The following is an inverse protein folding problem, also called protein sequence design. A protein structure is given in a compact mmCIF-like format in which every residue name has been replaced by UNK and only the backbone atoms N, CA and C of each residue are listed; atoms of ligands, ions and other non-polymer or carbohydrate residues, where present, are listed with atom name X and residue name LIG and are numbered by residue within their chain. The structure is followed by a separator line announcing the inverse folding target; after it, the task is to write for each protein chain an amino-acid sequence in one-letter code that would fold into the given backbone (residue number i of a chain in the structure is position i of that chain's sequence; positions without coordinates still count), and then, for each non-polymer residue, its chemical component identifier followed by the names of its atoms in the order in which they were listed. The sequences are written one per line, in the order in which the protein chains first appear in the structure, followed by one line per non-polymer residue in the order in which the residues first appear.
data_IF_929584854734
#
_entry.id   IF_929584854734
#
_cell.length_a   1.000
_cell.length_b   1.000
_cell.length_c   1.000
_cell.angle_alpha   90.00
_cell.angle_beta   90.00
_cell.angle_gamma   90.00
#
_symmetry.space_group_name_H-M   'P 1'
#
loop_
_entity.id
_entity.type
_entity.pdbx_description
1 polymer ?
#
# COMPACT_ATOMS: atom_id res chain seq x y z
N UNK A 1 17.20 -16.90 -49.77
CA UNK A 1 16.08 -16.90 -49.10
C UNK A 1 16.16 -16.67 -47.57
N UNK A 2 16.38 -15.06 -47.56
CA UNK A 2 16.39 -14.99 -45.66
C UNK A 2 15.15 -15.61 -44.88
N UNK A 3 15.10 -16.44 -43.78
CA UNK A 3 13.59 -16.66 -43.52
C UNK A 3 13.08 -15.60 -43.26
N UNK A 4 11.97 -15.14 -43.46
CA UNK A 4 10.48 -14.17 -43.18
C UNK A 4 10.54 -14.34 -41.64
N UNK A 5 10.90 -15.72 -40.72
CA UNK A 5 10.77 -15.64 -39.19
C UNK A 5 12.22 -15.70 -39.09
N UNK A 6 12.53 -15.15 -37.75
CA UNK A 6 13.77 -15.11 -36.73
C UNK A 6 13.25 -15.01 -35.42
N UNK A 7 13.48 -16.06 -34.22
CA UNK A 7 13.46 -15.67 -33.16
C UNK A 7 14.07 -14.90 -32.56
N UNK A 8 14.55 -14.24 -31.72
CA UNK A 8 15.82 -13.33 -30.93
C UNK A 8 16.61 -14.24 -30.57
N UNK A 9 18.05 -14.39 -30.81
CA UNK A 9 19.18 -14.92 -30.22
C UNK A 9 18.87 -15.23 -29.15
N UNK A 10 19.18 -16.34 -28.47
CA UNK A 10 19.42 -16.98 -27.09
C UNK A 10 20.50 -16.06 -26.33
N UNK A 11 21.33 -15.60 -27.02
CA UNK A 11 22.91 -15.11 -27.00
C UNK A 11 22.38 -13.75 -26.23
N UNK A 12 21.72 -13.28 -26.64
CA UNK A 12 21.04 -11.56 -26.48
C UNK A 12 20.02 -11.78 -25.14
N UNK A 13 19.70 -12.99 -24.80
CA UNK A 13 18.79 -13.21 -23.72
C UNK A 13 19.42 -13.48 -22.32
N UNK A 14 21.18 -14.18 -22.78
CA UNK A 14 21.56 -15.26 -21.40
C UNK A 14 21.69 -13.39 -20.33
N UNK A 15 22.20 -12.51 -20.76
CA UNK A 15 22.33 -11.75 -19.39
C UNK A 15 21.25 -11.74 -19.22
N UNK A 16 20.13 -11.22 -19.50
CA UNK A 16 18.31 -11.40 -19.00
C UNK A 16 17.93 -12.54 -18.27
N UNK A 17 18.52 -13.43 -18.51
CA UNK A 17 18.09 -14.96 -17.56
C UNK A 17 19.59 -14.90 -16.10
N UNK A 18 20.54 -14.03 -16.03
CA UNK A 18 21.22 -13.89 -14.97
C UNK A 18 21.10 -12.82 -14.61
N UNK A 19 20.44 -11.54 -14.68
CA UNK A 19 19.76 -10.85 -13.61
C UNK A 19 18.23 -11.16 -13.20
N UNK A 20 17.61 -11.50 -13.79
CA UNK A 20 15.79 -12.16 -13.46
C UNK A 20 15.94 -13.47 -13.66
N UNK A 21 16.69 -14.67 -12.93
CA UNK A 21 16.22 -15.78 -12.75
C UNK A 21 14.82 -15.96 -12.22
N UNK A 22 14.49 -17.17 -12.56
CA UNK A 22 12.78 -17.57 -12.86
C UNK A 22 11.60 -17.33 -13.95
N UNK A 23 12.58 -16.43 -14.56
CA UNK A 23 11.37 -15.91 -15.52
C UNK A 23 11.98 -15.77 -16.94
N UNK A 24 12.72 -17.06 -17.19
CA UNK A 24 13.05 -17.63 -18.52
C UNK A 24 11.96 -17.27 -19.55
N UNK A 25 11.22 -17.92 -18.87
CA UNK A 25 9.65 -18.35 -20.19
C UNK A 25 8.78 -17.04 -20.22
N UNK A 26 8.83 -15.82 -19.02
CA UNK A 26 8.68 -14.69 -19.68
C UNK A 26 9.20 -13.97 -20.71
N UNK A 27 10.73 -14.02 -19.92
CA UNK A 27 11.38 -13.20 -20.93
C UNK A 27 11.46 -13.76 -22.37
N UNK A 28 11.44 -15.26 -22.96
CA UNK A 28 11.28 -15.52 -24.37
C UNK A 28 9.88 -15.07 -24.78
N UNK A 29 9.04 -15.01 -23.88
CA UNK A 29 7.68 -15.03 -24.69
C UNK A 29 7.34 -13.30 -25.31
N UNK A 30 8.30 -12.50 -24.00
CA UNK A 30 8.37 -11.05 -24.37
C UNK A 30 9.23 -10.74 -25.55
N UNK A 31 10.43 -11.43 -25.26
CA UNK A 31 11.01 -11.62 -26.47
C UNK A 31 10.30 -11.71 -28.12
N UNK A 32 10.06 -12.82 -27.96
CA UNK A 32 9.42 -13.33 -29.11
C UNK A 32 7.76 -12.53 -29.68
N UNK A 33 6.91 -11.97 -28.25
CA UNK A 33 5.86 -10.81 -28.84
C UNK A 33 6.27 -9.07 -29.48
N UNK A 34 7.87 -8.79 -28.69
CA UNK A 34 8.29 -7.85 -29.67
C UNK A 34 9.30 -7.77 -30.36
N UNK A 35 10.12 -8.74 -31.24
CA UNK A 35 10.49 -8.88 -32.24
C UNK A 35 10.20 -8.85 -33.49
N UNK A 36 10.52 -7.77 -34.29
CA UNK A 36 9.57 -7.56 -35.69
C UNK A 36 9.52 -8.53 -36.37
N UNK A 37 10.82 -9.83 -36.96
CA UNK A 37 10.93 -10.66 -37.71
C UNK A 37 10.29 -11.64 -36.72
N UNK A 38 9.50 -11.72 -35.75
CA UNK A 38 9.13 -12.75 -35.14
C UNK A 38 7.33 -13.34 -35.05
N UNK A 39 7.10 -13.04 -33.85
CA UNK A 39 5.23 -12.81 -34.00
C UNK A 39 4.87 -11.67 -33.06
N UNK A 40 5.45 -10.06 -34.01
CA UNK A 40 4.66 -9.44 -33.26
C UNK A 40 3.38 -8.96 -33.33
N UNK A 41 3.13 -8.31 -31.72
CA UNK A 41 1.37 -7.97 -31.77
C UNK A 41 1.31 -6.65 -31.94
N UNK A 42 0.34 -6.25 -31.60
CA UNK A 42 -0.08 -4.45 -31.82
C UNK A 42 -0.18 -4.42 -30.15
N UNK A 43 -1.07 -4.54 -29.75
CA UNK A 43 -1.50 -4.56 -28.22
C UNK A 43 -0.69 -6.03 -27.50
N UNK A 44 0.02 -5.67 -26.32
CA UNK A 44 0.33 -6.55 -25.36
C UNK A 44 -0.16 -5.90 -23.87
N UNK A 45 -0.61 -6.93 -23.11
CA UNK A 45 -1.13 -6.62 -21.85
C UNK A 45 -0.28 -7.29 -20.97
N UNK A 46 1.35 -6.76 -20.53
CA UNK A 46 2.02 -7.53 -19.05
C UNK A 46 1.19 -7.44 -17.70
N UNK A 47 0.46 -8.35 -17.34
CA UNK A 47 -0.13 -8.29 -15.96
C UNK A 47 0.29 -9.36 -14.44
N UNK A 48 0.03 -8.85 -13.81
CA UNK A 48 0.60 -9.29 -12.69
C UNK A 48 0.92 -8.89 -11.22
N UNK A 49 0.88 -9.51 -10.42
CA UNK A 49 1.07 -9.02 -8.55
C UNK A 49 2.38 -7.94 -8.47
N UNK A 50 2.30 -6.76 -8.30
CA UNK A 50 3.48 -5.43 -7.48
C UNK A 50 4.88 -6.40 -7.26
N UNK A 51 5.95 -6.04 -7.62
CA UNK A 51 7.14 -6.51 -7.78
C UNK A 51 7.68 -7.87 -7.91
N UNK A 52 7.15 -8.00 -9.00
CA UNK A 52 7.46 -9.54 -9.67
C UNK A 52 8.52 -9.22 -10.99
N UNK A 53 8.68 -7.90 -10.77
CA UNK A 53 10.06 -7.52 -12.37
C UNK A 53 9.52 -7.36 -13.59
N UNK A 54 7.80 -7.21 -13.69
CA UNK A 54 7.35 -6.77 -15.31
C UNK A 54 8.20 -5.51 -15.28
N UNK A 55 8.19 -4.68 -14.65
CA UNK A 55 8.50 -3.07 -15.48
C UNK A 55 10.10 -3.05 -15.90
N UNK A 56 10.80 -3.77 -15.06
CA UNK A 56 12.75 -3.82 -14.76
C UNK A 56 12.47 -4.66 -15.99
N UNK A 57 12.48 -5.98 -16.17
CA UNK A 57 12.58 -6.87 -17.41
C UNK A 57 12.36 -6.26 -18.69
N UNK A 58 10.70 -5.75 -18.95
CA UNK A 58 10.34 -4.62 -20.14
C UNK A 58 11.21 -3.58 -20.48
N UNK A 59 11.62 -2.84 -19.64
CA UNK A 59 12.33 -2.07 -19.89
C UNK A 59 13.78 -2.51 -20.21
N UNK A 60 14.73 -3.34 -19.53
CA UNK A 60 15.91 -3.71 -20.22
C UNK A 60 16.04 -4.75 -21.27
N UNK A 61 14.76 -5.68 -21.43
CA UNK A 61 14.79 -5.99 -22.78
C UNK A 61 14.27 -5.25 -23.94
N UNK A 62 13.52 -4.62 -23.44
CA UNK A 62 13.46 -2.89 -24.74
C UNK A 62 14.69 -2.46 -25.33
N UNK A 63 15.54 -2.21 -24.51
CA UNK A 63 16.66 -1.24 -24.82
C UNK A 63 17.30 -2.43 -25.28
N UNK A 64 18.01 -3.62 -24.93
CA UNK A 64 18.39 -4.83 -25.40
C UNK A 64 18.29 -5.17 -27.06
N UNK A 65 16.79 -5.50 -26.98
CA UNK A 65 16.14 -5.27 -28.05
C UNK A 65 16.54 -4.21 -29.37
N UNK A 66 16.84 -3.39 -28.80
CA UNK A 66 16.82 -1.80 -29.53
C UNK A 66 17.71 -1.94 -29.77
N UNK A 67 19.28 -2.07 -29.21
CA UNK A 67 20.60 -2.62 -29.28
C UNK A 67 20.87 -3.66 -30.33
N UNK A 68 20.34 -4.42 -30.39
CA UNK A 68 20.52 -5.42 -31.10
C UNK A 68 19.91 -5.92 -32.84
N UNK A 69 18.98 -5.30 -32.68
CA UNK A 69 18.11 -4.89 -34.37
C UNK A 69 19.29 -3.61 -34.98
N UNK A 70 19.13 -2.97 -34.23
CA UNK A 70 19.54 -1.65 -35.03
C UNK A 70 21.47 -1.82 -35.22
N UNK A 71 21.85 -2.90 -34.85
CA UNK A 71 23.05 -3.63 -35.63
C UNK A 71 22.91 -4.48 -36.21
N UNK A 72 22.03 -5.39 -36.20
CA UNK A 72 22.00 -5.83 -37.41
C UNK A 72 21.49 -5.11 -38.61
N UNK A 73 22.62 -4.86 -40.16
CA UNK A 73 22.48 -4.43 -41.55
C UNK A 73 21.12 -5.07 -41.89
N UNK A 74 20.77 -5.94 -41.28
CA UNK A 74 19.36 -7.00 -42.05
C UNK A 74 18.46 -6.27 -41.55
N UNK A 75 18.06 -5.70 -40.72
CA UNK A 75 16.54 -5.45 -39.79
C UNK A 75 16.37 -3.87 -40.28
N UNK A 76 14.72 -3.96 -40.76
CA UNK A 76 14.44 -3.14 -40.72
C UNK A 76 14.22 -1.44 -39.55
N UNK A 77 15.05 -2.05 -38.47
CA UNK A 77 14.95 -0.79 -37.34
C UNK A 77 14.06 -0.81 -36.08
N UNK A 78 14.68 -0.86 -35.51
CA UNK A 78 13.58 -0.97 -34.16
C UNK A 78 14.02 0.27 -32.83
N UNK A 79 13.01 1.23 -32.62
CA UNK A 79 12.88 2.28 -31.71
C UNK A 79 12.23 1.78 -30.96
N UNK A 80 12.35 2.20 -29.63
CA UNK A 80 10.91 2.40 -28.25
C UNK A 80 11.41 3.32 -27.31
N UNK A 81 9.93 3.82 -27.10
CA UNK A 81 9.90 4.52 -25.73
C UNK A 81 9.07 4.00 -24.15
N UNK A 82 9.84 4.20 -23.38
CA UNK A 82 9.00 3.69 -22.09
C UNK A 82 8.77 4.78 -21.44
N UNK A 83 7.45 4.96 -20.97
CA UNK A 83 6.46 6.08 -19.88
C UNK A 83 6.22 5.89 -18.65
N UNK A 84 6.72 5.89 -18.05
CA UNK A 84 6.23 5.60 -16.65
C UNK A 84 4.65 6.60 -16.14
N UNK A 85 3.39 5.46 -16.36
CA UNK A 85 2.42 6.49 -15.71
C UNK A 85 2.06 6.79 -14.70
N UNK A 86 2.70 6.37 -13.58
CA UNK A 86 2.72 6.88 -12.12
C UNK A 86 3.03 8.55 -11.98
N UNK A 87 4.28 8.59 -12.53
CA UNK A 87 4.30 9.98 -12.40
C UNK A 87 3.49 10.95 -13.16
N UNK A 88 2.86 10.82 -14.15
CA UNK A 88 1.56 11.31 -14.95
C UNK A 88 0.64 11.43 -13.99
N UNK A 89 0.07 12.51 -13.07
CA UNK A 89 -1.52 12.62 -12.67
C UNK A 89 -1.89 13.11 -13.47
N UNK A 90 -2.09 13.46 -14.54
CA UNK A 90 -3.62 13.74 -14.98
C UNK A 90 -3.08 13.19 -16.54
N UNK A 91 -4.47 12.98 -17.57
CA UNK A 91 -4.49 12.92 -18.64
C UNK A 91 -3.32 13.31 -19.75
N UNK A 92 -3.64 14.62 -19.36
CA UNK A 92 -2.44 15.97 -20.02
C UNK A 92 -0.61 15.43 -19.97
N UNK A 93 -0.53 15.45 -18.65
CA UNK A 93 0.59 15.02 -18.37
C UNK A 93 1.49 13.85 -19.27
N UNK A 94 0.18 12.93 -19.08
CA UNK A 94 0.38 11.31 -19.96
C UNK A 94 0.97 11.36 -21.38
N UNK A 95 0.12 12.25 -21.84
CA UNK A 95 0.19 12.90 -23.71
C UNK A 95 1.39 13.37 -23.77
N UNK A 96 1.60 14.59 -22.79
CA UNK A 96 2.60 15.47 -23.23
C UNK A 96 4.53 14.26 -22.67
N UNK A 97 4.36 13.46 -21.90
CA UNK A 97 5.18 12.87 -21.53
C UNK A 97 5.22 11.57 -22.65
N UNK A 98 4.21 11.47 -23.07
CA UNK A 98 4.14 10.41 -24.32
C UNK A 98 5.02 11.07 -25.51
N UNK A 99 4.79 11.94 -25.84
CA UNK A 99 5.33 12.95 -27.13
C UNK A 99 6.64 13.22 -26.82
N UNK A 100 6.79 13.62 -25.22
CA UNK A 100 8.53 14.07 -25.34
C UNK A 100 9.18 12.78 -25.64
N UNK A 101 9.03 11.82 -25.07
CA UNK A 101 10.08 10.38 -25.08
C UNK A 101 10.03 9.71 -25.86
N UNK A 102 9.21 10.06 -27.20
CA UNK A 102 8.98 9.47 -28.34
C UNK A 102 10.09 10.49 -29.49
N UNK A 103 10.29 11.81 -28.99
CA UNK A 103 10.60 12.68 -29.72
C UNK A 103 12.30 12.82 -29.04
N UNK A 104 12.68 12.10 -27.93
CA UNK A 104 13.76 11.74 -27.37
C UNK A 104 14.53 10.51 -28.28
N UNK A 105 13.49 9.68 -28.09
CA UNK A 105 14.04 8.56 -29.38
C UNK A 105 14.28 8.43 -30.60
N UNK A 106 13.15 9.66 -31.17
CA UNK A 106 13.35 9.65 -32.30
C UNK A 106 15.12 10.80 -32.61
N UNK A 107 15.10 11.37 -31.62
CA UNK A 107 16.04 12.67 -31.92
C UNK A 107 15.16 14.11 -32.53
N UNK A 108 13.93 14.05 -32.49
CA UNK A 108 12.99 14.76 -33.02
C UNK A 108 13.08 16.45 -32.85
N UNK A 109 13.37 16.90 -33.18
CA UNK A 109 13.62 18.38 -32.98
C UNK A 109 12.43 19.59 -32.93
N UNK A 110 11.39 19.20 -33.16
CA UNK A 110 10.04 20.41 -33.15
C UNK A 110 9.41 19.27 -32.52
N UNK A 111 9.19 19.51 -30.57
CA UNK A 111 7.84 18.59 -29.92
C UNK A 111 7.18 19.72 -29.48
N UNK A 112 6.02 19.56 -29.53
CA UNK A 112 4.79 19.97 -29.25
C UNK A 112 5.07 20.13 -27.93
N UNK A 113 5.26 21.39 -27.26
CA UNK A 113 4.87 21.77 -25.84
C UNK A 113 3.76 20.95 -24.91
N UNK A 114 2.46 20.84 -25.82
CA UNK A 114 1.26 20.83 -25.36
C UNK A 114 0.31 20.00 -25.95
N UNK A 115 -0.22 18.60 -24.99
CA UNK A 115 -0.51 17.91 -25.97
C UNK A 115 -1.52 17.57 -24.96
N UNK A 116 -2.81 18.15 -25.16
CA UNK A 116 -4.23 17.58 -24.26
C UNK A 116 -4.84 16.87 -24.52
N UNK A 117 -5.40 16.43 -25.59
CA UNK A 117 -6.42 15.40 -26.02
C UNK A 117 -5.88 14.54 -27.02
N UNK A 118 -6.24 13.16 -26.99
CA UNK A 118 -5.68 11.99 -27.60
C UNK A 118 -5.50 12.14 -29.38
N UNK A 119 -6.67 13.08 -29.24
CA UNK A 119 -6.43 13.05 -30.68
C UNK A 119 -5.38 14.22 -31.61
N UNK A 120 -4.90 15.30 -30.60
CA UNK A 120 -3.32 15.63 -31.00
C UNK A 120 -2.26 14.80 -30.52
N UNK A 121 -2.30 13.22 -29.59
CA UNK A 121 -1.58 12.95 -29.27
C UNK A 121 -1.50 11.95 -30.63
N UNK A 122 -2.45 11.25 -31.01
CA UNK A 122 -2.77 10.88 -32.54
C UNK A 122 -1.57 11.55 -33.75
N UNK A 123 -2.48 12.72 -34.09
CA UNK A 123 -1.57 13.62 -34.87
C UNK A 123 -0.06 13.88 -34.87
N UNK A 124 0.51 14.25 -33.54
CA UNK A 124 1.72 14.21 -33.39
C UNK A 124 2.55 12.66 -34.50
N UNK A 125 1.64 11.71 -32.98
CA UNK A 125 2.45 10.45 -33.30
C UNK A 125 2.71 10.06 -34.40
N UNK A 126 1.68 10.50 -35.27
CA UNK A 126 1.29 9.85 -36.93
C UNK A 126 2.76 10.99 -37.33
N UNK A 127 3.00 11.86 -37.23
CA UNK A 127 3.91 12.84 -38.44
C UNK A 127 5.23 12.21 -37.54
N UNK A 128 5.95 12.47 -36.28
CA UNK A 128 7.08 11.69 -35.98
C UNK A 128 7.19 9.97 -36.66
N UNK A 129 5.92 9.14 -36.42
CA UNK A 129 6.20 7.59 -36.41
C UNK A 129 6.19 7.29 -37.96
N UNK A 130 4.81 8.18 -38.58
CA UNK A 130 4.36 7.07 -40.03
C UNK A 130 4.99 8.28 -41.45
N UNK A 131 5.06 9.79 -41.08
CA UNK A 131 5.27 10.50 -41.92
C UNK A 131 6.94 10.38 -42.87
N UNK A 132 7.88 9.86 -41.90
CA UNK A 132 9.35 9.60 -42.14
C UNK A 132 9.35 8.86 -43.18
N UNK A 133 9.76 8.72 -44.38
CA UNK A 133 9.84 7.49 -45.16
C UNK A 133 10.99 6.71 -44.10
N UNK A 134 10.06 5.33 -44.23
CA UNK A 134 11.56 4.33 -43.44
C UNK A 134 10.44 3.12 -44.00
N UNK A 135 11.89 2.29 -43.77
CA UNK A 135 11.51 0.36 -44.08
C UNK A 135 10.35 -0.02 -43.86
N UNK A 136 9.73 -0.55 -44.54
CA UNK A 136 8.71 -1.64 -44.07
C UNK A 136 8.68 -2.11 -42.86
N UNK A 137 9.92 -2.84 -42.68
CA UNK A 137 9.90 -3.71 -41.68
C UNK A 137 10.43 -2.98 -40.51
N UNK A 138 10.51 -1.63 -40.67
CA UNK A 138 10.56 -0.62 -39.41
C UNK A 138 9.62 -0.60 -37.98
N UNK A 139 9.98 -0.74 -36.79
CA UNK A 139 8.64 -1.09 -35.88
C UNK A 139 9.25 -0.11 -34.95
N UNK A 140 7.92 0.22 -34.08
CA UNK A 140 8.24 1.28 -33.09
C UNK A 140 7.27 0.56 -31.46
N UNK A 141 7.73 0.69 -30.28
CA UNK A 141 7.43 -0.41 -28.99
C UNK A 141 7.11 1.16 -28.25
N UNK A 142 5.93 1.64 -28.30
CA UNK A 142 5.76 2.06 -26.53
C UNK A 142 5.25 1.82 -25.27
N UNK A 143 5.88 1.48 -24.74
CA UNK A 143 5.60 0.88 -23.16
C UNK A 143 5.35 1.97 -22.07
N UNK A 144 3.95 1.60 -21.47
CA UNK A 144 3.49 2.15 -20.72
C UNK A 144 3.44 1.45 -19.53
N UNK A 145 4.20 2.07 -18.33
CA UNK A 145 4.74 0.86 -17.41
C UNK A 145 3.42 1.24 -15.99
N UNK A 146 2.94 0.37 -15.38
CA UNK A 146 2.32 0.51 -14.36
C UNK A 146 0.57 1.35 -14.85
N UNK A 147 0.38 1.74 -15.73
CA UNK A 147 -0.88 2.53 -16.23
C UNK A 147 -1.97 2.54 -15.50
N UNK A 148 -2.35 1.48 -14.75
CA UNK A 148 -3.61 0.97 -14.30
C UNK A 148 -3.18 2.07 -12.47
N UNK A 149 -1.97 2.71 -12.24
CA UNK A 149 -2.37 3.19 -11.34
C UNK A 149 -2.63 5.09 -11.24
N UNK A 150 -2.61 5.01 -12.49
CA UNK A 150 -2.83 6.50 -13.11
C UNK A 150 -4.34 6.91 -11.96
N UNK A 151 -4.18 8.42 -11.31
CA UNK A 151 -5.02 8.75 -10.43
C UNK A 151 -6.21 9.39 -11.45
N UNK A 152 -6.28 10.19 -12.31
CA UNK A 152 -7.71 10.54 -13.15
C UNK A 152 -7.62 9.88 -14.33
N UNK A 153 -7.70 8.63 -14.72
CA UNK A 153 -7.54 8.02 -15.69
C UNK A 153 -9.50 7.74 -16.28
N UNK A 154 -9.37 8.54 -17.49
CA UNK A 154 -11.43 8.47 -17.81
C UNK A 154 -11.22 6.96 -18.34
N UNK A 155 -12.42 6.34 -18.42
CA UNK A 155 -12.64 4.65 -18.66
C UNK A 155 -12.24 4.77 -20.23
N UNK A 156 -12.33 5.56 -21.11
CA UNK A 156 -12.52 5.37 -22.42
C UNK A 156 -10.79 5.81 -22.45
N UNK A 157 -9.68 5.94 -21.96
CA UNK A 157 -8.29 6.40 -22.28
C UNK A 157 -7.73 5.14 -22.42
N UNK A 158 -7.74 3.62 -21.63
CA UNK A 158 -6.91 2.67 -22.17
C UNK A 158 -7.84 2.02 -24.25
N UNK A 159 -8.80 2.08 -23.75
CA UNK A 159 -9.42 1.73 -25.37
C UNK A 159 -8.98 2.12 -26.05
N UNK A 160 -9.09 3.75 -26.27
CA UNK A 160 -8.41 4.30 -27.26
C UNK A 160 -6.94 4.52 -27.25
N UNK A 161 -5.74 4.55 -26.24
CA UNK A 161 -4.82 4.19 -26.79
C UNK A 161 -4.64 3.27 -27.15
N UNK A 162 -5.28 1.79 -27.04
CA UNK A 162 -4.84 0.48 -27.89
C UNK A 162 -4.74 0.51 -29.18
N UNK A 163 -6.42 1.35 -29.80
CA UNK A 163 -6.44 2.08 -31.08
C UNK A 163 -5.51 2.71 -31.92
N UNK A 164 -4.61 3.30 -31.01
CA UNK A 164 -3.40 3.98 -31.56
C UNK A 164 -2.63 2.63 -32.70
N UNK A 165 -2.20 1.53 -32.09
CA UNK A 165 -1.42 0.53 -33.11
C UNK A 165 -2.61 -0.14 -34.73
N UNK A 166 -3.92 0.48 -34.46
CA UNK A 166 -4.62 0.69 -35.79
C UNK A 166 -4.23 1.45 -36.76
N UNK A 167 -4.16 2.60 -36.04
CA UNK A 167 -3.88 3.76 -36.61
C UNK A 167 -2.29 3.75 -37.26
N UNK A 168 -1.87 3.57 -36.38
CA UNK A 168 -0.34 3.21 -36.77
C UNK A 168 -0.02 1.92 -36.80
N UNK A 169 0.37 1.15 -37.88
CA UNK A 169 0.75 -0.09 -37.85
C UNK A 169 2.23 -0.43 -38.05
N UNK A 170 3.11 0.38 -37.65
CA UNK A 170 4.20 0.06 -37.00
C UNK A 170 4.35 0.31 -35.87
N UNK A 171 3.31 0.79 -35.12
CA UNK A 171 3.86 0.97 -33.56
C UNK A 171 3.02 -0.37 -32.80
N UNK A 172 3.80 -0.76 -31.68
CA UNK A 172 3.56 -1.89 -30.71
C UNK A 172 3.13 -1.16 -29.27
N UNK A 173 2.29 -1.04 -28.53
CA UNK A 173 1.27 -0.49 -27.36
C UNK A 173 1.69 -1.75 -26.66
N UNK A 174 2.54 -1.72 -25.08
CA UNK A 174 2.80 -2.28 -24.58
C UNK A 174 2.30 -1.74 -23.23
N UNK A 175 1.16 -2.46 -22.45
CA UNK A 175 0.63 -1.68 -21.17
C UNK A 175 1.17 -2.85 -20.06
N UNK A 176 1.62 -2.31 -18.65
CA UNK A 176 2.01 -2.55 -17.95
C UNK A 176 1.17 -2.68 -16.59
N UNK A 177 0.41 -3.95 -16.44
CA UNK A 177 -0.63 -3.24 -15.33
C UNK A 177 -0.52 -4.50 -14.08
N UNK A 178 -1.02 -4.51 -13.11
CA UNK A 178 -1.22 -5.26 -11.62
C UNK A 178 -2.21 -6.40 -12.08
N UNK A 179 -3.37 -5.95 -12.30
CA UNK A 179 -4.63 -6.87 -12.39
C UNK A 179 -5.36 -6.53 -13.64
N UNK A 180 -5.32 -6.55 -14.44
CA UNK A 180 -5.84 -6.05 -16.04
C UNK A 180 -7.75 -6.78 -15.39
N UNK A 181 -9.11 -5.36 -15.50
CA UNK A 181 -10.55 -5.57 -15.82
C UNK A 181 -10.78 -6.49 -16.77
N UNK A 182 -11.88 -7.61 -16.86
CA UNK A 182 -12.43 -7.93 -17.78
C UNK A 182 -12.46 -6.97 -19.43
N UNK A 183 -12.26 -7.28 -20.49
CA UNK A 183 -12.04 -6.03 -21.45
C UNK A 183 -11.29 -4.83 -21.04
N UNK A 184 -10.54 -4.95 -20.73
CA UNK A 184 -9.31 -3.71 -20.46
C UNK A 184 -8.90 -2.70 -21.78
N UNK A 185 -8.56 -3.42 -22.55
CA UNK A 185 -8.55 -2.60 -24.22
C UNK A 185 -9.74 -2.22 -24.68
N UNK A 186 -10.85 -3.25 -24.83
CA UNK A 186 -11.51 -3.39 -25.68
C UNK A 186 -11.53 -3.47 -27.06
N UNK A 187 -10.44 -4.31 -27.52
CA UNK A 187 -9.96 -4.23 -28.77
C UNK A 187 -9.90 -5.43 -29.24
N UNK A 188 -9.80 -6.47 -30.55
CA UNK A 188 -9.89 -7.77 -31.14
C UNK A 188 -8.50 -7.71 -31.26
N UNK A 189 -8.04 -8.76 -30.47
CA UNK A 189 -6.57 -9.16 -30.38
C UNK A 189 -5.37 -8.66 -29.77
N UNK A 190 -5.82 -8.33 -28.64
CA UNK A 190 -4.91 -8.24 -27.47
C UNK A 190 -4.17 -9.40 -26.62
N UNK A 191 -2.84 -9.18 -27.02
CA UNK A 191 -1.51 -10.43 -26.36
C UNK A 191 -1.86 -10.77 -24.97
N UNK A 192 -1.88 -11.10 -24.22
CA UNK A 192 -1.61 -11.13 -22.68
C UNK A 192 -0.98 -12.14 -22.07
N UNK A 193 0.48 -11.38 -21.38
CA UNK A 193 1.26 -11.96 -20.49
C UNK A 193 1.34 -11.97 -19.51
N UNK A 194 1.18 -12.85 -18.59
CA UNK A 194 0.89 -12.98 -17.02
C UNK A 194 2.32 -13.01 -16.30
N UNK A 195 2.68 -12.24 -15.65
CA UNK A 195 3.50 -12.88 -14.60
C UNK A 195 3.60 -12.96 -12.98
N UNK A 196 3.89 -14.53 -12.73
CA UNK A 196 2.73 -15.19 -11.87
C UNK A 196 3.56 -14.49 -10.54
N UNK A 197 3.02 -14.36 -8.89
CA UNK A 197 3.75 -14.30 -8.21
C UNK A 197 5.08 -15.30 -8.12
N UNK A 198 5.90 -14.91 -7.34
CA UNK A 198 7.35 -15.70 -7.34
C UNK A 198 6.66 -16.78 -6.08
N UNK A 199 7.27 -18.19 -6.09
CA UNK A 199 7.15 -19.37 -5.02
C UNK A 199 8.48 -19.20 -4.22
N UNK A 200 8.00 -20.19 -3.29
CA UNK A 200 8.84 -20.28 -2.04
C UNK A 200 10.56 -20.62 -2.50
N UNK A 201 10.57 -21.65 -3.67
CA UNK A 201 12.08 -22.16 -4.20
C UNK A 201 12.16 -20.94 -5.17
N UNK A 202 11.37 -19.90 -5.63
CA UNK A 202 12.03 -19.08 -6.72
C UNK A 202 12.58 -17.95 -5.22
N UNK A 203 12.16 -17.27 -4.65
CA UNK A 203 12.46 -16.57 -3.51
C UNK A 203 13.93 -16.77 -3.08
N UNK A 204 13.91 -17.99 -2.60
CA UNK A 204 15.37 -18.83 -1.96
C UNK A 204 16.43 -18.27 -2.86
N UNK A 205 15.92 -19.45 -4.38
CA UNK A 205 17.00 -19.00 -5.12
C UNK A 205 17.63 -17.70 -5.45
N UNK A 206 16.86 -16.68 -5.73
CA UNK A 206 16.90 -15.28 -5.51
C UNK A 206 17.91 -14.59 -4.98
N UNK A 207 17.18 -14.74 -3.47
CA UNK A 207 18.24 -14.39 -2.43
C UNK A 207 19.37 -15.20 -2.35
N UNK A 208 19.77 -16.29 -2.64
CA UNK A 208 20.89 -17.31 -2.65
C UNK A 208 22.06 -16.22 -3.62
N UNK A 209 21.60 -15.68 -4.62
CA UNK A 209 22.74 -15.68 -5.77
C UNK A 209 23.14 -14.01 -4.87
N UNK A 210 23.10 -13.29 -4.32
CA UNK A 210 23.85 -12.37 -3.32
C UNK A 210 23.62 -13.09 -1.69
N UNK A 211 24.67 -13.62 -1.43
CA UNK A 211 24.78 -14.16 0.17
C UNK A 211 25.44 -13.14 1.06
N UNK A 212 24.65 -12.85 2.18
CA UNK A 212 25.65 -12.33 2.81
C UNK A 212 27.46 -12.92 2.85
N UNK A 213 28.05 -11.76 3.53
CA UNK A 213 29.38 -12.26 4.05
C UNK A 213 29.53 -12.79 4.99
N UNK A 214 30.91 -13.80 4.98
CA UNK A 214 30.83 -15.01 5.76
C UNK A 214 31.04 -14.19 6.87
N UNK A 215 30.78 -14.98 7.94
CA UNK A 215 30.57 -14.67 9.06
C UNK A 215 32.01 -14.90 9.86
N UNK A 216 32.55 -14.39 10.61
CA UNK A 216 34.06 -14.39 11.04
C UNK A 216 33.92 -15.58 11.72
N UNK A 217 33.60 -16.45 12.29
CA UNK A 217 33.87 -17.88 12.89
C UNK A 217 33.73 -18.91 11.96
N UNK A 218 32.61 -18.77 10.09
CA UNK A 218 32.75 -19.99 9.58
C UNK A 218 33.02 -19.65 8.23
N UNK A 219 33.21 -21.09 7.70
CA UNK A 219 33.26 -21.07 5.54
C UNK A 219 32.19 -20.04 5.44
N UNK A 220 32.75 -19.70 3.98
CA UNK A 220 32.16 -19.34 2.77
C UNK A 220 30.62 -20.45 2.54
N UNK A 221 30.49 -21.35 2.76
CA UNK A 221 29.92 -22.76 2.36
C UNK A 221 28.93 -22.95 2.96
N UNK A 222 29.50 -22.93 5.07
CA UNK A 222 28.87 -22.85 6.08
C UNK A 222 27.62 -21.77 5.92
N UNK A 223 27.76 -20.18 5.80
CA UNK A 223 27.03 -19.54 5.61
C UNK A 223 26.49 -19.28 4.69
N UNK A 224 26.51 -20.12 3.28
CA UNK A 224 25.30 -19.95 2.10
C UNK A 224 24.20 -21.07 2.29
N UNK A 225 25.03 -22.20 3.12
CA UNK A 225 23.82 -23.20 3.54
C UNK A 225 22.62 -22.59 4.82
N UNK A 226 23.73 -22.44 5.72
CA UNK A 226 22.63 -21.41 6.91
C UNK A 226 21.60 -20.30 5.95
N UNK A 227 22.44 -19.54 4.98
CA UNK A 227 21.23 -18.54 4.33
C UNK A 227 20.31 -19.11 3.44
N UNK A 228 20.54 -20.05 3.02
CA UNK A 228 19.11 -20.72 2.35
C UNK A 228 18.17 -21.05 3.23
N UNK A 229 18.72 -22.18 4.22
CA UNK A 229 17.70 -23.02 4.98
C UNK A 229 17.05 -21.21 6.18
N UNK A 230 17.80 -20.52 6.21
CA UNK A 230 17.28 -19.17 7.28
C UNK A 230 15.93 -18.37 5.94
N UNK A 231 16.36 -18.21 4.89
CA UNK A 231 15.68 -17.59 4.13
C UNK A 231 14.16 -18.45 3.99
N UNK A 232 14.05 -19.89 3.57
CA UNK A 232 13.24 -20.45 3.64
C UNK A 232 12.25 -20.27 5.19
N UNK A 233 13.14 -20.59 6.47
CA UNK A 233 12.34 -20.02 7.25
C UNK A 233 11.57 -18.56 7.66
N UNK A 234 12.41 -17.73 7.02
CA UNK A 234 11.74 -16.16 6.92
C UNK A 234 10.45 -16.47 6.05
N UNK A 235 10.50 -17.15 4.80
CA UNK A 235 9.42 -17.27 4.05
C UNK A 235 8.37 -17.92 4.92
N UNK A 236 8.33 -19.01 5.69
CA UNK A 236 7.78 -19.83 6.28
C UNK A 236 6.92 -18.51 7.26
N UNK A 237 7.59 -18.08 7.96
CA UNK A 237 7.06 -17.17 8.81
C UNK A 237 6.79 -15.39 8.76
N UNK A 238 6.73 -15.15 7.95
CA UNK A 238 6.71 -13.40 7.61
C UNK A 238 6.18 -13.66 6.34
N UNK A 239 6.51 -14.10 4.68
CA UNK A 239 6.44 -13.85 3.55
C UNK A 239 4.92 -14.74 3.70
N UNK A 240 4.88 -15.82 3.55
CA UNK A 240 3.55 -16.76 3.60
C UNK A 240 2.58 -15.97 3.83
N UNK A 241 2.52 -15.25 5.26
CA UNK A 241 1.10 -14.85 5.10
C UNK A 241 1.35 -13.28 5.67
N UNK A 242 1.87 -12.41 5.87
CA UNK A 242 1.76 -10.83 5.44
C UNK A 242 2.62 -10.09 4.23
N UNK A 243 3.68 -10.65 3.24
CA UNK A 243 4.01 -9.99 2.86
C UNK A 243 4.46 -11.10 1.75
N UNK A 244 3.91 -10.97 0.44
CA UNK A 244 4.09 -11.85 -1.11
C UNK A 244 4.98 -11.14 -2.15
N UNK A 245 5.70 -9.99 -1.22
CA UNK A 245 6.72 -8.97 -2.24
C UNK A 245 8.33 -9.60 -2.29
N UNK A 246 9.05 -9.34 -2.90
CA UNK A 246 10.37 -9.69 -3.26
C UNK A 246 11.01 -8.58 -2.56
N UNK A 247 10.83 -7.39 -2.59
CA UNK A 247 11.40 -6.32 -1.82
C UNK A 247 11.35 -6.70 -0.03
N UNK A 248 10.10 -6.75 0.23
CA UNK A 248 9.75 -7.02 1.41
C UNK A 248 10.92 -8.02 2.50
N UNK A 249 10.33 -9.10 0.99
CA UNK A 249 11.19 -10.41 1.79
C UNK A 249 12.40 -10.11 1.66
N UNK A 250 13.50 -9.26 0.86
CA UNK A 250 14.90 -8.86 0.60
C UNK A 250 14.99 -8.40 2.15
N UNK A 251 13.88 -6.83 2.72
CA UNK A 251 14.55 -6.17 3.53
C UNK A 251 14.13 -7.64 5.02
N UNK A 252 13.14 -7.82 5.37
CA UNK A 252 13.01 -8.59 6.31
C UNK A 252 14.02 -9.61 6.24
N UNK A 253 14.77 -10.33 5.45
CA UNK A 253 16.41 -11.30 5.08
C UNK A 253 17.32 -10.37 5.67
N UNK A 254 17.42 -9.34 5.65
CA UNK A 254 18.62 -8.69 6.09
C UNK A 254 18.29 -7.94 7.50
N UNK A 255 17.16 -7.80 7.38
CA UNK A 255 16.66 -6.94 8.76
C UNK A 255 16.89 -7.94 10.32
N UNK A 256 16.68 -9.72 10.11
CA UNK A 256 16.87 -10.81 10.48
C UNK A 256 17.94 -10.95 10.51
N UNK A 257 19.00 -11.06 9.50
CA UNK A 257 20.03 -11.95 9.17
C UNK A 257 20.79 -11.59 10.69
N UNK A 258 21.40 -10.66 10.88
CA UNK A 258 22.78 -10.01 11.86
C UNK A 258 21.92 -10.79 13.55
N UNK A 259 20.77 -10.41 13.73
CA UNK A 259 20.50 -11.46 14.95
C UNK A 259 20.29 -12.59 15.13
N UNK A 260 19.69 -13.31 13.76
CA UNK A 260 19.66 -14.58 14.28
C UNK A 260 21.45 -15.01 13.91
N UNK A 261 22.29 -14.35 13.63
CA UNK A 261 23.66 -15.24 14.01
C UNK A 261 24.23 -14.65 14.91
N UNK A 262 23.74 -13.21 15.69
CA UNK A 262 24.33 -12.89 17.05
C UNK A 262 24.88 -14.54 17.94
N UNK A 263 23.73 -15.14 18.09
CA UNK A 263 24.68 -16.06 19.19
C UNK A 263 25.60 -17.23 18.58
N UNK A 264 25.52 -17.12 16.86
CA UNK A 264 27.28 -17.62 16.23
C UNK A 264 28.35 -16.84 16.78
N UNK A 265 27.82 -15.79 16.87
CA UNK A 265 29.24 -14.95 16.80
C UNK A 265 29.54 -14.53 18.18
N UNK A 266 28.70 -15.14 19.34
CA UNK A 266 28.68 -15.10 21.06
C UNK A 266 29.84 -16.54 20.78
N UNK A 267 29.37 -17.75 20.40
CA UNK A 267 30.01 -18.98 20.41
C UNK A 267 28.91 -19.73 20.87
N UNK A 268 27.64 -19.14 20.83
CA UNK A 268 26.73 -20.08 22.34
C UNK A 268 26.35 -21.28 21.28
N UNK A 269 26.37 -21.39 19.92
CA UNK A 269 25.63 -21.72 19.37
C UNK A 269 26.50 -22.64 17.91
N UNK A 270 26.72 -23.63 17.18
CA UNK A 270 26.99 -23.88 16.08
C UNK A 270 26.09 -23.28 15.15
N UNK A 271 26.76 -23.11 13.47
CA UNK A 271 26.22 -22.82 12.21
C UNK A 271 25.35 -24.08 12.01
N UNK A 272 25.44 -25.12 12.19
CA UNK A 272 24.80 -26.56 11.77
C UNK A 272 23.87 -27.44 12.98
N UNK A 273 23.31 -26.46 14.24
CA UNK A 273 22.75 -26.29 14.66
C UNK A 273 21.36 -25.40 14.28
N UNK A 274 20.48 -25.75 13.66
CA UNK A 274 19.56 -24.42 12.65
C UNK A 274 18.52 -24.88 13.55
N UNK A 275 18.36 -25.97 14.07
CA UNK A 275 17.03 -25.96 15.02
C UNK A 275 16.89 -25.00 16.34
N UNK A 276 18.35 -25.10 17.26
CA UNK A 276 18.68 -24.37 18.40
C UNK A 276 18.29 -22.71 18.28
N UNK A 277 19.12 -22.59 16.72
CA UNK A 277 19.60 -21.41 16.29
C UNK A 277 17.63 -20.70 16.22
N UNK A 278 16.67 -21.35 15.42
CA UNK A 278 15.32 -21.14 15.44
C UNK A 278 14.76 -20.86 16.63
N UNK A 279 15.36 -21.32 17.63
CA UNK A 279 14.55 -21.60 19.06
C UNK A 279 14.50 -20.48 19.95
N UNK A 280 16.21 -19.87 19.33
CA UNK A 280 16.60 -18.47 20.41
C UNK A 280 15.82 -17.88 19.47
N UNK A 281 15.87 -17.47 18.28
CA UNK A 281 15.40 -16.72 17.07
C UNK A 281 13.92 -16.28 17.30
N UNK A 282 12.95 -17.04 18.10
CA UNK A 282 11.86 -17.40 17.90
C UNK A 282 10.68 -16.07 17.92
N UNK A 283 11.41 -15.62 18.58
CA UNK A 283 10.28 -14.33 19.15
C UNK A 283 10.79 -13.52 17.67
N UNK A 284 12.12 -13.20 17.25
CA UNK A 284 12.13 -12.32 16.13
C UNK A 284 11.67 -12.48 14.91
N UNK A 285 10.79 -13.89 14.46
CA UNK A 285 10.49 -14.57 13.48
C UNK A 285 9.01 -14.22 13.70
N UNK A 286 8.49 -13.66 14.80
CA UNK A 286 6.90 -13.40 15.55
C UNK A 286 6.59 -11.52 15.44
N UNK A 287 8.24 -11.03 14.91
CA UNK A 287 7.72 -9.74 15.07
C UNK A 287 7.36 -8.75 13.29
N UNK A 288 5.85 -9.23 13.35
CA UNK A 288 5.46 -8.43 12.29
C UNK A 288 5.69 -6.73 11.78
N UNK A 289 6.19 -6.68 12.97
CA UNK A 289 6.90 -4.97 12.65
C UNK A 289 7.85 -4.06 11.60
N UNK A 290 8.40 -5.69 11.61
CA UNK A 290 9.51 -5.82 10.59
C UNK A 290 9.26 -5.34 8.90
N UNK A 291 7.48 -5.63 8.85
CA UNK A 291 7.05 -5.67 7.12
C UNK A 291 6.42 -4.03 7.11
N UNK A 292 6.33 -3.43 8.17
CA UNK A 292 5.94 -1.70 8.51
C UNK A 292 7.05 -1.40 7.68
N UNK A 293 6.52 -0.37 6.87
CA UNK A 293 7.90 0.94 5.84
C UNK A 293 8.20 1.31 6.83
N UNK A 294 9.44 1.57 7.47
CA UNK A 294 10.03 2.78 8.06
C UNK A 294 9.82 3.91 8.38
N UNK A 295 8.91 4.72 7.08
CA UNK A 295 8.59 5.81 7.68
C UNK A 295 7.11 5.41 8.83
N UNK A 296 6.44 4.39 8.86
CA UNK A 296 5.53 4.19 10.16
C UNK A 296 6.26 3.15 11.50
N UNK A 297 7.27 3.14 11.17
CA UNK A 297 8.29 1.87 12.54
C UNK A 297 9.78 2.97 12.42
N UNK A 298 9.40 4.17 12.80
CA UNK A 298 10.92 4.45 13.72
C UNK A 298 11.59 3.96 14.79
N UNK A 299 11.85 2.69 14.87
CA UNK A 299 12.47 2.10 16.07
C UNK A 299 13.32 2.82 16.73
N UNK A 300 13.00 3.00 18.10
CA UNK A 300 14.54 3.89 18.75
C UNK A 300 15.55 2.85 19.06
N UNK A 301 16.48 3.31 18.29
CA UNK A 301 17.95 2.14 18.89
C UNK A 301 18.03 2.11 20.56
N UNK A 302 17.10 2.21 20.83
CA UNK A 302 17.99 2.59 22.72
C UNK A 302 17.62 1.80 24.04
N UNK A 303 16.45 1.15 23.58
CA UNK A 303 15.95 0.40 24.55
C UNK A 303 16.06 -1.12 24.46
N UNK A 304 17.39 -1.61 25.20
CA UNK A 304 17.28 -3.12 25.62
C UNK A 304 15.89 -4.04 26.05
N UNK A 305 16.15 -5.11 25.27
CA UNK A 305 15.05 -6.05 25.30
C UNK A 305 14.70 -6.39 26.60
N UNK A 306 13.82 -5.97 27.37
CA UNK A 306 13.26 -6.64 28.81
C UNK A 306 11.95 -7.69 27.87
N UNK A 307 11.65 -8.75 27.68
CA UNK A 307 10.51 -9.59 27.23
C UNK A 307 9.37 -9.35 28.01
N UNK A 308 8.28 -8.52 27.88
CA UNK A 308 6.86 -8.34 28.14
C UNK A 308 6.36 -8.50 26.50
N UNK A 309 5.06 -9.74 26.27
CA UNK A 309 4.88 -10.14 25.36
C UNK A 309 3.63 -8.66 25.39
N UNK A 310 3.83 -7.78 24.76
CA UNK A 310 2.97 -6.56 24.34
C UNK A 310 2.69 -6.43 23.24
N UNK A 311 1.48 -6.36 22.41
CA UNK A 311 1.05 -6.59 21.35
C UNK A 311 1.04 -4.74 21.29
N UNK A 312 1.61 -4.56 20.02
CA UNK A 312 0.97 -3.40 18.95
C UNK A 312 0.54 -2.15 19.69
N UNK A 313 0.87 -1.80 20.78
CA UNK A 313 0.69 -0.30 21.45
C UNK A 313 2.03 0.50 21.63
N UNK A 314 2.53 0.55 21.15
CA UNK A 314 3.19 1.30 21.12
C UNK A 314 2.75 3.14 20.68
N UNK A 315 2.32 2.69 19.89
CA UNK A 315 1.73 4.37 19.22
C UNK A 315 0.25 4.82 19.91
N UNK A 316 0.05 3.61 20.59
CA UNK A 316 -1.30 4.09 21.47
C UNK A 316 -1.05 4.77 22.67
N UNK A 317 0.55 4.77 23.17
CA UNK A 317 0.83 5.19 24.50
C UNK A 317 1.76 6.48 24.04
N UNK A 318 1.98 7.17 22.53
CA UNK A 318 2.34 7.75 22.49
C UNK A 318 1.43 9.30 22.79
N UNK A 319 0.62 8.85 21.96
CA UNK A 319 -0.82 9.89 22.13
C UNK A 319 -1.22 10.11 23.50
N UNK A 320 -1.69 9.33 24.24
CA UNK A 320 -1.87 9.34 25.64
C UNK A 320 -0.72 10.11 26.11
N UNK A 321 0.76 9.98 26.27
CA UNK A 321 1.39 11.07 26.71
C UNK A 321 1.16 12.44 26.76
N UNK A 322 0.87 12.38 25.02
CA UNK A 322 0.67 14.31 24.23
C UNK A 322 -0.19 14.89 24.73
N UNK A 323 -1.16 14.95 24.98
CA UNK A 323 -2.52 15.32 24.52
C UNK A 323 -2.63 16.02 26.32
N UNK A 324 -3.26 17.02 26.09
CA UNK A 324 -3.72 17.69 27.53
C UNK A 324 -4.71 16.88 28.06
N UNK A 325 -4.73 17.24 29.28
CA UNK A 325 -6.20 16.63 30.24
C UNK A 325 -7.53 17.15 29.71
N UNK A 326 -7.91 17.94 28.98
CA UNK A 326 -8.91 18.75 28.76
C UNK A 326 -9.59 17.63 27.13
N UNK A 327 -8.05 17.38 26.36
CA UNK A 327 -8.23 16.83 25.20
C UNK A 327 -8.80 15.85 25.34
N UNK A 328 -7.73 14.94 25.94
CA UNK A 328 -8.02 13.29 26.87
C UNK A 328 -9.48 13.43 27.15
N UNK A 329 -10.24 13.96 27.96
CA UNK A 329 -11.42 13.70 28.61
C UNK A 329 -12.60 14.40 27.17
N UNK A 330 -12.36 15.42 26.59
CA UNK A 330 -12.97 15.48 25.41
C UNK A 330 -13.15 14.34 24.51
N UNK A 331 -11.58 13.34 24.23
CA UNK A 331 -12.42 12.37 23.48
C UNK A 331 -12.54 11.32 24.19
N UNK A 332 -12.62 11.10 25.26
CA UNK A 332 -13.37 10.07 26.16
C UNK A 332 -14.83 10.55 26.16
N UNK A 333 -15.99 11.67 25.96
CA UNK A 333 -16.78 11.77 25.92
C UNK A 333 -16.94 11.58 24.35
N UNK A 334 -16.82 11.97 23.57
CA UNK A 334 -16.89 11.84 22.35
C UNK A 334 -17.19 10.33 21.66
N UNK A 335 -16.18 9.45 22.36
CA UNK A 335 -16.39 7.85 22.56
C UNK A 335 -17.49 7.60 23.06
N UNK A 336 -17.99 7.94 23.98
CA UNK A 336 -19.15 7.89 24.58
C UNK A 336 -20.57 8.41 23.97
N UNK A 337 -20.47 9.76 23.29
CA UNK A 337 -21.40 9.92 22.51
C UNK A 337 -21.79 8.98 21.15
N UNK A 338 -20.42 8.68 20.50
CA UNK A 338 -20.37 7.92 19.71
C UNK A 338 -21.16 6.36 19.51
N UNK A 339 -20.81 5.64 20.85
CA UNK A 339 -21.13 4.48 20.87
C UNK A 339 -22.50 4.11 21.94
N UNK A 340 -22.97 5.02 22.66
CA UNK A 340 -24.07 5.20 23.23
C UNK A 340 -25.07 5.97 22.82
N UNK A 341 -25.85 5.01 22.85
CA UNK A 341 -27.62 5.67 22.35
C UNK A 341 -28.02 6.87 23.00
N UNK A 342 -28.96 7.95 22.63
CA UNK A 342 -28.99 9.52 23.22
C UNK A 342 -30.18 8.58 24.38
N UNK A 343 -30.57 7.53 24.07
CA UNK A 343 -31.84 7.20 25.27
C UNK A 343 -31.44 6.87 26.71
N UNK A 344 -29.88 6.51 26.45
CA UNK A 344 -29.06 6.25 27.53
C UNK A 344 -28.40 7.70 28.33
N UNK A 345 -28.09 8.65 28.22
CA UNK A 345 -27.71 9.61 28.43
C UNK A 345 -28.16 9.97 29.83
N UNK A 346 -29.87 9.93 30.26
CA UNK A 346 -30.32 10.34 31.34
C UNK A 346 -29.49 9.38 32.44
N UNK A 347 -29.65 8.08 32.08
CA UNK A 347 -29.16 7.12 33.13
C UNK A 347 -27.68 7.30 33.54
N UNK A 348 -26.92 7.54 32.69
CA UNK A 348 -25.12 7.77 32.86
C UNK A 348 -25.18 8.97 33.22
N UNK A 349 -25.10 9.92 33.07
CA UNK A 349 -25.00 11.30 33.22
C UNK A 349 -25.70 12.41 34.15
N UNK A 350 -26.74 11.94 34.45
CA UNK A 350 -27.22 12.35 35.24
C UNK A 350 -27.28 12.97 36.59
N UNK A 351 -26.75 13.97 37.01
CA UNK A 351 -25.96 14.43 38.29
C UNK A 351 -27.33 14.96 39.77
N UNK A 352 -28.46 14.86 39.21
CA UNK A 352 -29.66 15.29 39.61
C UNK A 352 -30.62 13.89 39.73
N UNK A 353 -30.49 13.39 41.39
CA UNK A 353 -31.40 12.03 41.21
C UNK A 353 -32.79 13.19 41.01
N UNK A 354 -33.37 12.45 40.54
CA UNK A 354 -34.90 12.55 40.24
C UNK A 354 -35.77 11.27 41.18
N UNK A 355 -35.90 12.23 42.27
CA UNK A 355 -36.92 11.97 43.63
C UNK A 355 -38.43 11.78 42.72
N UNK A 356 -38.84 12.13 41.60
CA UNK A 356 -39.74 11.45 40.93
C UNK A 356 -40.42 9.61 41.32
N UNK A 357 -41.00 9.40 42.49
CA UNK A 357 -42.10 8.19 42.58
C UNK A 357 -42.21 8.31 41.07
N UNK A 358 -41.39 7.18 40.31
CA UNK A 358 -42.60 7.07 38.78
C UNK A 358 -43.80 6.27 39.70
N UNK A 359 -44.94 6.88 39.46
CA UNK A 359 -46.61 6.41 39.78
C UNK A 359 -46.30 5.36 39.22
N UNK A 360 -46.68 4.48 40.35
CA UNK A 360 -47.23 2.91 39.94
C UNK A 360 -48.47 2.63 38.94
N UNK A 361 -48.41 2.91 38.37
CA UNK A 361 -50.12 2.51 37.54
C UNK A 361 -49.66 1.22 36.33
N UNK A 362 -50.26 -0.04 37.35
CA UNK A 362 -49.94 -1.29 36.53
C UNK A 362 -50.72 -1.14 35.43
N UNK A 363 -50.15 -1.80 34.45
CA UNK A 363 -51.35 -3.22 33.60
C UNK A 363 -50.54 -4.18 33.21
N UNK A 364 -50.49 -5.11 33.57
CA UNK A 364 -49.77 -6.65 32.83
C UNK A 364 -50.42 -6.70 31.41
N UNK A 365 -49.36 -6.29 30.71
CA UNK A 365 -49.39 -6.22 28.84
C UNK A 365 -47.76 -7.25 28.85
N UNK A 366 -48.64 -8.74 28.46
CA UNK A 366 -47.42 -9.54 27.94
C UNK A 366 -45.65 -9.76 27.16
N UNK A 367 -45.36 -10.59 28.04
CA UNK A 367 -43.86 -10.77 27.51
C UNK A 367 -43.73 -10.38 25.78
N UNK A 368 -43.55 -9.55 25.21
CA UNK A 368 -42.60 -9.72 24.05
C UNK A 368 -40.85 -10.07 24.74
N UNK A 369 -41.07 -11.38 24.53
CA UNK A 369 -39.70 -12.53 24.03
C UNK A 369 -38.90 -11.06 23.05
N UNK A 370 -38.06 -10.43 23.22
CA UNK A 370 -37.29 -9.63 22.71
C UNK A 370 -36.13 -10.46 22.25
N UNK A 371 -36.21 -11.60 21.33
CA UNK A 371 -35.22 -12.23 20.65
C UNK A 371 -33.94 -11.67 20.91
N UNK A 372 -33.04 -12.07 21.88
CA UNK A 372 -31.63 -11.57 21.87
C UNK A 372 -31.04 -12.00 21.18
N UNK A 373 -31.02 -11.43 19.64
CA UNK A 373 -30.41 -11.11 18.69
C UNK A 373 -28.86 -10.86 19.51
N UNK A 374 -28.10 -11.61 19.12
CA UNK A 374 -26.85 -11.73 19.74
C UNK A 374 -26.17 -10.19 19.20
N UNK A 375 -26.32 -9.09 20.14
CA UNK A 375 -25.67 -7.29 19.18
C UNK A 375 -24.71 -7.70 19.17
N UNK A 376 -24.30 -7.23 17.92
CA UNK A 376 -22.90 -7.67 17.36
C UNK A 376 -22.33 -6.24 19.10
N UNK A 377 -20.91 -6.43 19.43
CA UNK A 377 -20.61 -6.10 20.67
C UNK A 377 -20.19 -4.42 19.64
N UNK A 378 -20.87 -3.23 20.13
CA UNK A 378 -20.74 -1.98 19.93
C UNK A 378 -19.52 -1.49 19.76
N UNK A 379 -18.61 -1.74 20.07
CA UNK A 379 -17.08 -1.59 20.04
C UNK A 379 -15.98 -2.14 18.50
N UNK A 380 -17.29 -3.13 17.93
CA UNK A 380 -17.08 -3.42 16.42
C UNK A 380 -18.01 -2.89 15.68
N UNK A 381 -18.85 -2.08 15.82
CA UNK A 381 -19.85 -1.29 15.20
C UNK A 381 -18.26 0.23 14.99
N UNK A 382 -18.80 0.80 13.75
CA UNK A 382 -18.02 1.75 13.42
C UNK A 382 -18.87 3.19 14.61
N UNK A 383 -17.46 4.18 14.09
CA UNK A 383 -18.39 5.19 14.94
C UNK A 383 -19.54 6.03 14.58
N UNK A 384 -20.47 6.21 15.21
CA UNK A 384 -21.31 6.56 15.27
C UNK A 384 -21.25 8.34 15.05
N UNK A 385 -22.16 9.10 13.80
CA UNK A 385 -22.34 10.56 14.28
C UNK A 385 -23.08 11.02 15.37
N UNK A 386 -22.60 11.87 16.25
CA UNK A 386 -23.15 12.75 17.24
C UNK A 386 -23.08 14.27 17.12
N UNK A 387 -24.18 14.73 17.99
CA UNK A 387 -24.05 16.18 17.55
C UNK A 387 -23.13 17.13 18.88
N UNK A 388 -22.86 17.89 18.07
CA UNK A 388 -21.39 18.09 19.02
C UNK A 388 -22.09 18.93 20.62
N UNK A 389 -23.20 19.38 20.73
CA UNK A 389 -24.10 19.58 22.08
C UNK A 389 -24.13 18.32 23.17
N UNK A 390 -24.40 17.51 22.43
CA UNK A 390 -24.14 16.19 23.07
C UNK A 390 -23.22 15.76 23.85
N UNK A 391 -21.65 15.86 23.24
CA UNK A 391 -20.54 15.65 23.47
C UNK A 391 -19.90 16.61 24.87
N UNK A 392 -20.69 17.82 24.36
CA UNK A 392 -20.56 19.18 25.44
C UNK A 392 -21.19 18.99 26.55
N UNK A 393 -22.29 18.48 26.55
CA UNK A 393 -23.24 17.84 27.59
C UNK A 393 -22.36 16.56 28.65
N UNK A 394 -22.17 15.89 27.61
CA UNK A 394 -21.45 14.53 28.53
C UNK A 394 -20.44 15.00 28.77
N UNK A 395 -19.50 15.43 28.54
CA UNK A 395 -18.50 16.35 28.70
C UNK A 395 -18.23 17.52 30.36
N UNK A 396 -19.23 17.74 30.23
CA UNK A 396 -19.35 19.09 31.37
C UNK A 396 -20.20 17.74 32.72
N UNK A 397 -20.81 17.17 32.60
CA UNK A 397 -21.37 16.25 33.41
C UNK A 397 -20.32 15.28 34.22
N UNK A 398 -19.01 15.30 33.52
CA UNK A 398 -18.31 14.09 33.52
C UNK A 398 -16.80 14.70 34.04
N UNK A 399 -16.44 15.81 33.45
CA UNK A 399 -15.25 16.11 33.67
C UNK A 399 -14.48 16.42 35.16
N UNK A 400 -16.03 17.09 36.27
CA UNK A 400 -15.37 17.25 37.41
C UNK A 400 -15.06 15.95 38.20
N UNK A 401 -15.71 14.63 37.80
CA UNK A 401 -15.25 13.34 38.44
C UNK A 401 -14.43 12.78 37.88
N UNK A 402 -13.70 13.19 36.69
CA UNK A 402 -12.61 12.28 36.17
C UNK A 402 -11.51 12.95 36.29
N UNK A 403 -11.51 14.84 36.06
CA UNK A 403 -10.22 15.78 36.40
C UNK A 403 -10.24 15.68 38.10
N UNK A 404 -8.64 14.94 38.16
CA UNK A 404 -8.57 15.23 40.00
C UNK A 404 -8.70 17.12 40.50
N UNK A 405 -9.23 16.77 41.05
CA UNK A 405 -9.87 18.49 41.99
C UNK A 405 -8.83 19.95 41.94
N UNK A 406 -8.27 19.77 40.57
CA UNK A 406 -6.53 20.58 41.00
C UNK A 406 -6.99 21.56 39.46
N UNK A 407 -7.79 21.23 38.88
CA UNK A 407 -7.84 21.95 37.38
C UNK A 407 -9.09 22.47 36.40
N UNK A 408 -10.29 22.43 37.04
CA UNK A 408 -11.34 23.10 36.65
C UNK A 408 -11.98 23.55 37.47
N UNK A 409 -12.25 25.18 37.68
CA UNK A 409 -13.12 26.04 37.53
C UNK A 409 -14.12 26.60 37.18
N UNK A 410 -15.55 26.48 37.20
CA UNK A 410 -16.19 26.81 36.51
C UNK A 410 -16.54 27.64 35.46
N UNK A 411 -15.70 28.81 35.92
CA UNK A 411 -15.64 30.23 35.15
C UNK A 411 -14.46 30.34 34.00
N UNK A 412 -13.82 29.99 33.49
CA UNK A 412 -12.54 29.81 32.96
C UNK A 412 -11.95 29.37 31.85
N UNK A 413 -13.16 27.89 31.23
CA UNK A 413 -12.77 27.23 30.25
C UNK A 413 -13.57 27.40 29.02
N UNK A 414 -14.29 28.34 28.66
CA UNK A 414 -15.05 27.86 26.77
C UNK A 414 -13.92 28.14 25.84
N UNK A 415 -13.30 29.18 25.85
CA UNK A 415 -12.09 29.33 25.11
C UNK A 415 -10.83 27.94 25.15
N UNK A 416 -10.46 27.47 26.31
CA UNK A 416 -9.78 26.50 26.12
C UNK A 416 -10.56 25.15 25.70
N UNK A 417 -11.56 24.99 25.84
CA UNK A 417 -12.72 23.37 24.92
C UNK A 417 -12.58 23.63 23.89
N UNK A 418 -12.78 25.44 23.35
CA UNK A 418 -13.02 25.37 21.88
C UNK A 418 -11.65 25.20 21.24
N UNK A 419 -10.66 25.63 22.22
CA UNK A 419 -9.34 25.20 21.53
C UNK A 419 -8.86 24.08 21.21
N UNK A 420 -9.29 22.89 22.51
CA UNK A 420 -9.61 21.52 22.59
C UNK A 420 -9.76 21.16 21.21
N UNK A 421 -11.17 21.19 21.30
CA UNK A 421 -11.74 20.70 19.93
C UNK A 421 -10.96 20.79 18.67
N UNK A 422 -10.89 22.63 18.27
CA UNK A 422 -10.56 22.59 17.10
C UNK A 422 -9.16 21.90 16.84
N UNK A 423 -8.31 21.68 18.24
CA UNK A 423 -6.63 20.60 17.61
C UNK A 423 -7.26 19.56 17.79
N UNK A 424 -8.26 19.11 18.47
CA UNK A 424 -8.99 17.35 17.96
C UNK A 424 -9.55 17.55 16.09
N UNK A 425 -9.95 18.45 15.86
CA UNK A 425 -9.93 18.43 14.83
C UNK A 425 -8.76 18.58 13.57
N UNK A 426 -8.36 19.19 14.14
CA UNK A 426 -7.04 19.58 13.40
C UNK A 426 -6.10 18.08 13.38
N UNK A 427 -6.18 17.99 14.11
CA UNK A 427 -5.23 16.32 14.38
C UNK A 427 -6.43 15.24 13.29
N UNK A 428 -7.64 15.19 13.27
CA UNK A 428 -8.56 14.29 12.85
C UNK A 428 -8.77 13.23 13.75
N UNK A 429 -8.52 13.48 15.25
CA UNK A 429 -8.84 12.52 15.80
C UNK A 429 -11.03 12.83 16.11
N UNK A 430 -11.32 13.86 15.89
CA UNK A 430 -12.67 14.48 15.43
C UNK A 430 -12.58 15.00 13.91
N UNK A 431 -13.46 13.92 13.76
CA UNK A 431 -14.47 14.78 12.31
C UNK A 431 -15.44 15.39 12.02
N UNK A 432 -15.57 16.39 11.71
CA UNK A 432 -17.02 16.95 11.01
C UNK A 432 -17.62 15.78 10.07
N UNK A 433 -18.83 15.93 10.38
CA UNK A 433 -19.46 14.88 9.43
C UNK A 433 -20.86 15.65 8.28
N UNK A 434 -20.34 16.01 7.42
CA UNK A 434 -21.53 17.28 6.61
C UNK A 434 -20.19 18.44 6.31
N UNK A 435 -20.44 19.02 4.94
CA UNK A 435 -19.32 19.75 4.65
C UNK A 435 -18.99 21.06 5.23
N UNK A 436 -18.00 21.93 4.33
CA UNK A 436 -17.74 22.74 5.13
C UNK A 436 -18.42 23.75 6.17
N UNK A 437 -18.36 24.07 7.08
CA UNK A 437 -18.85 24.86 8.20
C UNK A 437 -18.27 25.21 9.32
N UNK A 438 -18.31 26.23 10.43
CA UNK A 438 -18.25 26.51 11.49
C UNK A 438 -17.68 25.73 12.11
N UNK A 439 -16.41 25.16 12.40
CA UNK A 439 -16.09 24.48 13.68
C UNK A 439 -16.68 24.57 14.80
N UNK A 440 -17.21 25.08 15.23
CA UNK A 440 -18.04 26.04 16.40
C UNK A 440 -19.52 26.07 16.61
N UNK A 441 -19.83 25.60 15.28
CA UNK A 441 -21.61 25.12 15.02
C UNK A 441 -21.60 24.01 16.09
N UNK A 442 -23.06 24.31 17.35
CA UNK A 442 -23.21 23.26 18.14
C UNK A 442 -23.77 22.41 17.54
N UNK A 443 -24.52 22.68 16.62
CA UNK A 443 -25.85 21.41 16.12
C UNK A 443 -25.01 20.93 14.74
N UNK A 444 -23.13 21.00 14.51
CA UNK A 444 -22.86 20.24 14.13
C UNK A 444 -22.52 18.79 14.53
N UNK A 445 -22.85 17.67 13.23
CA UNK A 445 -22.55 16.22 13.22
C UNK A 445 -20.67 16.10 13.46
N UNK A 446 -20.52 15.45 14.46
CA UNK A 446 -19.20 14.89 14.80
C UNK A 446 -19.01 13.28 14.67
N UNK A 447 -17.56 12.74 14.22
CA UNK A 447 -17.58 11.54 14.10
C UNK A 447 -15.97 11.54 14.93
N UNK A 448 -15.97 10.13 16.19
CA UNK A 448 -14.86 10.16 16.68
C UNK A 448 -13.64 9.39 15.60
N UNK A 449 -12.71 9.68 15.22
CA UNK A 449 -11.58 8.80 14.45
C UNK A 449 -10.52 8.52 15.21
N UNK A 450 -10.76 7.60 16.24
CA UNK A 450 -9.82 6.81 17.31
C UNK A 450 -10.48 5.64 17.44
N UNK A 451 -9.52 4.33 17.48
CA UNK A 451 -10.05 3.21 17.92
C UNK A 451 -10.06 2.69 19.12
N UNK A 452 -10.83 1.91 19.95
CA UNK A 452 -10.85 1.55 20.88
C UNK A 452 -9.92 1.18 22.24
N UNK A 453 -8.99 0.50 21.76
CA UNK A 453 -7.51 0.53 22.25
C UNK A 453 -6.89 1.51 22.73
N UNK A 454 -6.87 3.03 21.81
CA UNK A 454 -6.54 4.19 22.16
C UNK A 454 -7.49 4.54 23.18
N UNK A 455 -8.93 4.40 23.11
CA UNK A 455 -9.71 5.02 23.92
C UNK A 455 -9.23 4.74 25.53
N UNK A 456 -9.37 3.34 25.51
CA UNK A 456 -9.25 2.64 26.48
C UNK A 456 -7.68 2.48 27.18
N UNK A 457 -6.47 2.91 26.71
CA UNK A 457 -5.29 3.77 26.98
C UNK A 457 -5.62 4.75 27.14
N UNK A 458 -6.18 5.84 26.95
CA UNK A 458 -6.49 7.04 27.46
C UNK A 458 -7.17 7.30 28.76
N UNK A 459 -8.37 6.50 28.73
CA UNK A 459 -9.35 6.16 30.02
C UNK A 459 -8.07 5.55 31.31
N UNK A 460 -7.83 4.66 31.16
CA UNK A 460 -6.37 4.40 31.82
C UNK A 460 -5.54 5.39 32.72
N UNK A 461 -4.90 6.35 31.58
CA UNK A 461 -3.88 7.06 31.69
C UNK A 461 -4.75 8.31 32.73
N UNK A 462 -6.01 8.21 33.15
CA UNK A 462 -6.75 9.62 33.84
C UNK A 462 -7.22 8.60 34.99
N UNK A 463 -7.35 7.45 34.93
CA UNK A 463 -8.16 6.51 35.78
C UNK A 463 -9.61 6.08 35.81
N UNK A 464 -9.49 6.49 34.84
CA UNK A 464 -11.15 5.87 34.02
C UNK A 464 -11.38 4.64 33.38
N UNK A 465 -11.93 3.77 33.87
CA UNK A 465 -12.61 2.31 33.35
C UNK A 465 -13.67 2.66 32.33
N UNK A 466 -13.31 3.03 31.24
CA UNK A 466 -14.42 3.59 29.77
C UNK A 466 -15.23 2.55 29.71
N UNK A 467 -14.85 0.56 29.78
CA UNK A 467 -15.65 -0.34 29.55
C UNK A 467 -17.01 0.23 30.48
N UNK A 468 -16.69 0.54 31.56
CA UNK A 468 -18.22 0.68 32.27
C UNK A 468 -19.05 1.49 32.34
N UNK A 469 -18.88 2.51 31.26
CA UNK A 469 -19.64 3.74 30.97
C UNK A 469 -20.16 3.17 29.14
N UNK A 470 -19.94 1.81 28.59
CA UNK A 470 -20.11 1.34 27.58
C UNK A 470 -21.66 0.52 27.62
N UNK A 471 -22.94 0.97 27.26
CA UNK A 471 -24.12 0.21 27.24
C UNK A 471 -24.09 -0.71 25.80
N UNK A 472 -24.46 -2.41 26.44
CA UNK A 472 -24.61 -3.03 25.54
C UNK A 472 -25.68 -3.11 24.05
#
# INVERSE_FOLDING_TARGET
MTSLFGLPDEVTLTPLFESFPCREHQIRSLATLLHPNAAPCRNLVIHGATATGKSAITSQLVSDLVTSINSDESSGGLQAAVVNSVQCITGRHLFERIVGQIAEALRWEEVLRRCETLAQLTVEMVKMIQYPKRDGRWRFILVLDAIDRQRDAPATLLPALARLSEIIPCLTCVFIVTSPPAGFLRSPSSAHLLFPPYEKKEFVRILSRTPPKAIATCTQQETTDLWTRFCAAVYDSLTKSASRTLPSFKHSCHALWPRFTAPILAGTHLPKEFSKLLIAGRVHFQDESLLNPSIVSIRSKNKPVQAVATKTTASATDLTNLLPTTARLLLLSAYLASHNATRHDLTLFSTYHQGRKRRRGGIVARGATRTKHRKIARKLLGAHAFVLERMMAIFAAVRNEWADGTAAGAAGLDADVAMAVSTLASLRLLTRVGGAGDVMDRGGKWRINVAWEVIRGIGRSIGVEVEEWLIE
#
